data_IF_009846317229
#
_entry.id   IF_009846317229
#
_cell.length_a   1.000
_cell.length_b   1.000
_cell.length_c   1.000
_cell.angle_alpha   90.00
_cell.angle_beta   90.00
_cell.angle_gamma   90.00
#
_symmetry.space_group_name_H-M   'P 1'
#
loop_
_entity.id
_entity.type
_entity.pdbx_description
1 polymer ?
#
# COMPACT_ATOMS: atom_id res chain seq x y z
N UNK A 1 10.25 38.89 -15.13
CA UNK A 1 11.81 38.14 -14.92
C UNK A 1 12.68 38.61 -13.87
N UNK A 2 12.67 38.03 -12.62
CA UNK A 2 13.25 37.31 -11.66
C UNK A 2 13.70 36.25 -10.70
N UNK A 3 14.77 35.59 -11.24
CA UNK A 3 14.61 34.69 -11.49
C UNK A 3 15.65 34.17 -10.02
N UNK A 4 14.77 33.83 -8.84
CA UNK A 4 15.67 33.40 -7.26
C UNK A 4 16.41 31.96 -7.68
N UNK A 5 17.70 32.61 -7.54
CA UNK A 5 18.70 31.12 -8.24
C UNK A 5 18.56 29.76 -7.15
N UNK A 6 18.86 28.71 -7.76
CA UNK A 6 18.77 27.72 -6.67
C UNK A 6 19.77 27.45 -6.52
N UNK A 7 19.91 27.80 -5.04
CA UNK A 7 21.43 27.33 -4.13
C UNK A 7 21.52 26.45 -3.47
N UNK A 8 20.29 25.49 -3.07
CA UNK A 8 20.66 24.48 -2.83
C UNK A 8 21.24 23.11 -3.32
N UNK A 9 22.04 23.70 -4.38
CA UNK A 9 22.97 22.78 -5.20
C UNK A 9 23.89 21.74 -4.28
N UNK A 10 23.58 20.47 -4.44
CA UNK A 10 24.35 19.25 -3.93
C UNK A 10 25.82 19.35 -2.88
N UNK A 11 24.78 19.95 -1.75
CA UNK A 11 25.65 19.40 -0.19
C UNK A 11 25.45 17.83 -0.07
N UNK A 12 26.51 16.92 0.44
CA UNK A 12 26.40 15.72 0.44
C UNK A 12 25.93 15.77 2.04
N UNK A 13 24.47 14.56 2.38
CA UNK A 13 24.23 14.94 4.11
C UNK A 13 25.53 14.46 4.75
N UNK A 14 25.57 15.60 5.94
CA UNK A 14 26.32 15.58 6.88
C UNK A 14 26.05 14.22 7.86
N UNK A 15 26.95 13.77 9.00
CA UNK A 15 26.75 12.49 9.54
C UNK A 15 25.73 12.38 10.61
N UNK A 16 24.98 14.02 10.80
CA UNK A 16 23.61 13.42 11.87
C UNK A 16 22.55 13.15 10.41
N UNK A 17 22.50 13.88 9.51
CA UNK A 17 21.31 13.51 8.62
C UNK A 17 21.68 12.10 7.81
N UNK A 18 22.63 11.35 7.73
CA UNK A 18 22.94 10.09 7.41
C UNK A 18 22.96 9.14 8.49
N UNK A 19 22.62 9.58 10.02
CA UNK A 19 22.28 8.54 10.76
C UNK A 19 20.82 8.24 10.88
N UNK A 20 20.26 9.44 10.86
CA UNK A 20 18.89 9.73 10.51
C UNK A 20 18.26 9.18 9.91
N UNK A 21 18.92 9.26 8.72
CA UNK A 21 18.41 8.28 7.27
C UNK A 21 18.29 7.06 7.42
N UNK A 22 19.22 7.14 8.24
CA UNK A 22 19.68 5.18 8.19
C UNK A 22 18.47 4.22 9.44
N UNK A 23 18.57 5.37 10.66
CA UNK A 23 17.49 5.03 11.46
C UNK A 23 16.21 4.44 10.71
N UNK A 24 15.40 5.90 10.23
CA UNK A 24 13.89 5.75 9.56
C UNK A 24 14.09 4.87 8.47
N UNK A 25 15.25 4.31 7.65
CA UNK A 25 14.94 3.58 6.53
C UNK A 25 14.77 2.24 7.18
N UNK A 26 15.91 1.66 7.92
CA UNK A 26 15.58 0.38 8.63
C UNK A 26 14.81 0.02 9.48
N UNK A 27 14.09 0.90 10.53
CA UNK A 27 12.55 0.93 11.30
C UNK A 27 11.86 0.77 10.46
N UNK A 28 11.51 1.95 9.52
CA UNK A 28 10.32 1.40 8.50
C UNK A 28 10.34 0.17 7.36
N UNK A 29 11.79 -0.36 7.06
CA UNK A 29 11.77 -1.76 6.91
C UNK A 29 11.45 -2.78 8.01
N UNK A 30 11.86 -2.88 9.00
CA UNK A 30 11.48 -3.56 10.13
C UNK A 30 9.74 -3.85 10.27
N UNK A 31 8.80 -2.48 10.53
CA UNK A 31 7.90 -2.02 10.37
C UNK A 31 7.27 -2.59 9.40
N UNK A 32 7.55 -2.86 8.21
CA UNK A 32 7.12 -3.50 7.01
C UNK A 32 6.88 -4.70 7.10
N UNK A 33 8.71 -5.29 7.78
CA UNK A 33 8.40 -6.82 7.78
C UNK A 33 7.34 -7.36 8.59
N UNK A 34 7.27 -6.42 10.02
CA UNK A 34 6.53 -6.91 11.34
C UNK A 34 5.09 -7.21 10.73
N UNK A 35 4.28 -6.04 10.33
CA UNK A 35 2.77 -6.07 9.55
C UNK A 35 2.67 -7.26 8.30
N UNK A 36 3.93 -7.53 7.59
CA UNK A 36 3.31 -8.43 6.81
C UNK A 36 3.65 -9.58 7.57
N UNK A 37 4.38 -9.96 8.08
CA UNK A 37 4.44 -11.33 8.97
C UNK A 37 3.01 -11.53 9.63
N UNK A 38 3.02 -10.54 10.38
CA UNK A 38 1.41 -10.52 11.10
C UNK A 38 0.32 -10.77 10.53
N UNK A 39 0.01 -10.21 9.15
CA UNK A 39 -1.33 -10.38 8.51
C UNK A 39 -1.03 -11.99 8.30
N UNK A 40 0.02 -12.79 7.68
CA UNK A 40 0.12 -13.57 6.94
C UNK A 40 -0.11 -15.36 8.44
N UNK A 41 0.52 -14.59 9.44
CA UNK A 41 0.39 -15.40 10.57
C UNK A 41 -0.93 -15.76 11.19
N UNK A 42 -1.04 -14.66 10.90
CA UNK A 42 -2.92 -14.14 11.99
C UNK A 42 -4.31 -14.61 10.97
N UNK A 43 -3.65 -14.02 9.76
CA UNK A 43 -4.70 -14.40 9.21
C UNK A 43 -5.22 -15.70 7.54
N UNK A 44 -3.73 -15.84 7.23
CA UNK A 44 -2.93 -16.47 6.49
C UNK A 44 -3.15 -15.61 5.23
N UNK A 45 -3.77 -14.69 4.97
CA UNK A 45 -3.89 -13.47 3.97
C UNK A 45 -2.22 -12.89 3.70
N UNK A 46 -1.81 -12.91 2.46
CA UNK A 46 -0.82 -12.69 1.88
C UNK A 46 -0.49 -10.88 2.33
N UNK A 47 0.43 -9.76 2.42
CA UNK A 47 0.29 -8.74 2.07
C UNK A 47 -0.02 -8.31 0.34
N UNK A 48 0.09 -9.05 -0.61
CA UNK A 48 -0.39 -8.89 -1.38
C UNK A 48 -2.21 -9.38 -2.24
N UNK A 49 -2.34 -10.28 -1.40
CA UNK A 49 -3.84 -10.46 -1.52
C UNK A 49 -5.12 -9.29 -0.28
N UNK A 50 -4.10 -9.06 1.16
CA UNK A 50 -4.86 -7.59 1.48
C UNK A 50 -4.65 -6.62 0.33
N UNK A 51 -3.91 -6.16 0.11
CA UNK A 51 -3.86 -4.94 -1.02
C UNK A 51 -4.71 -4.97 -2.03
N UNK A 52 -4.96 -6.65 -3.05
CA UNK A 52 -5.79 -5.80 -4.24
C UNK A 52 -7.65 -6.41 -2.60
N UNK A 53 -7.31 -6.99 -1.98
CA UNK A 53 -8.65 -7.09 -1.51
C UNK A 53 -9.03 -5.88 -0.29
N UNK A 54 -8.22 -4.82 -0.45
CA UNK A 54 -8.39 -3.42 0.06
C UNK A 54 -8.95 -2.58 -1.12
N UNK A 55 -8.34 -2.36 -2.01
CA UNK A 55 -8.54 -1.37 -3.41
C UNK A 55 -10.31 -2.15 -3.54
N UNK A 56 -10.32 -3.28 -4.02
CA UNK A 56 -11.95 -3.56 -4.08
C UNK A 56 -12.58 -3.66 -3.26
N UNK A 57 -12.36 -3.67 -1.85
CA UNK A 57 -13.49 -2.97 -0.88
C UNK A 57 -13.87 -1.78 -0.72
N UNK A 58 -12.99 -0.62 -0.95
CA UNK A 58 -13.07 0.82 -1.17
C UNK A 58 -13.46 0.95 -2.03
N UNK A 59 -13.58 0.33 -3.86
CA UNK A 59 -14.06 0.34 -4.56
C UNK A 59 -15.73 0.08 -4.76
N UNK A 60 -16.26 1.15 -5.80
CA UNK A 60 -17.96 1.18 -6.32
C UNK A 60 -18.12 -0.42 -6.49
N UNK A 61 -19.50 -0.66 -5.82
CA UNK A 61 -19.90 -1.83 -6.18
C UNK A 61 -18.83 -2.97 -5.78
N UNK A 62 -17.52 -2.63 -4.99
CA UNK A 62 -16.98 -3.78 -4.78
C UNK A 62 -15.90 -4.40 -5.87
N UNK A 63 -16.14 -3.17 -7.01
CA UNK A 63 -15.03 -3.57 -8.35
C UNK A 63 -14.31 -2.61 -8.73
N UNK A 64 -13.34 -3.41 -9.76
CA UNK A 64 -12.28 -1.90 -9.93
C UNK A 64 -11.93 -3.29 -11.70
N UNK A 65 -11.25 -2.40 -12.70
CA UNK A 65 -11.04 -2.65 -14.46
C UNK A 65 -9.50 -3.14 -13.45
N UNK A 66 -9.09 -4.13 -14.10
CA UNK A 66 -7.72 -4.74 -13.78
C UNK A 66 -6.49 -3.78 -14.05
N UNK A 67 -6.59 -2.83 -15.06
CA UNK A 67 -6.13 -1.74 -15.16
C UNK A 67 -6.01 -0.64 -13.81
N UNK A 68 -6.75 -0.18 -13.40
CA UNK A 68 -7.33 0.84 -12.38
C UNK A 68 -6.54 0.30 -11.09
N UNK A 69 -7.11 -0.95 -10.51
CA UNK A 69 -6.31 -2.34 -10.08
C UNK A 69 -4.96 -2.10 -9.96
N UNK A 70 -4.56 -2.51 -10.71
CA UNK A 70 -2.79 -2.02 -11.12
C UNK A 70 -2.11 -1.14 -10.95
N UNK A 71 -2.73 0.05 -11.34
CA UNK A 71 -2.15 1.75 -10.82
C UNK A 71 -2.47 1.93 -9.51
N UNK A 72 -4.31 1.54 -9.11
CA UNK A 72 -3.96 1.69 -7.37
C UNK A 72 -2.86 0.92 -6.40
N UNK A 73 -2.47 -0.12 -6.92
CA UNK A 73 -1.74 -1.03 -6.02
C UNK A 73 -0.41 -0.31 -6.38
N UNK A 74 0.13 0.02 -7.39
CA UNK A 74 1.50 -0.23 -7.96
C UNK A 74 2.31 -0.58 -8.65
N UNK A 75 1.44 -1.49 -9.11
CA UNK A 75 1.68 -3.13 -9.82
C UNK A 75 1.76 -3.29 -11.45
N UNK A 76 2.57 -3.59 -12.01
CA UNK A 76 2.80 -4.11 -13.19
C UNK A 76 1.48 -4.71 -13.39
N UNK A 77 1.37 -4.84 -14.73
CA UNK A 77 -0.50 -5.60 -15.45
C UNK A 77 0.08 -7.26 -15.35
N UNK A 78 1.09 -7.71 -16.12
CA UNK A 78 1.76 -8.95 -15.96
C UNK A 78 1.48 -9.54 -14.35
N UNK A 79 2.39 -8.97 -13.07
CA UNK A 79 2.64 -9.42 -12.30
C UNK A 79 1.01 -9.61 -11.84
N UNK A 80 -0.19 -8.29 -11.49
CA UNK A 80 -1.33 -8.51 -11.35
C UNK A 80 -1.94 -9.55 -11.76
N UNK A 81 -1.90 -9.20 -13.06
CA UNK A 81 -3.39 -11.03 -13.77
C UNK A 81 -2.57 -12.68 -13.08
N UNK A 82 -1.32 -12.47 -13.00
CA UNK A 82 -0.74 -13.81 -12.38
C UNK A 82 -1.44 -13.76 -11.20
N UNK A 83 -1.15 -12.94 -10.27
CA UNK A 83 -1.70 -12.81 -8.99
C UNK A 83 -3.12 -12.88 -8.83
N UNK A 84 -4.37 -12.36 -9.59
CA UNK A 84 -5.03 -12.49 -9.81
C UNK A 84 -5.69 -14.24 -9.98
N UNK A 85 -5.40 -14.70 -11.08
CA UNK A 85 -5.67 -16.01 -11.68
C UNK A 85 -5.60 -16.88 -9.83
N UNK A 86 -4.29 -16.69 -9.28
CA UNK A 86 -4.55 -17.39 -7.79
C UNK A 86 -5.13 -16.87 -6.89
N UNK A 87 -5.50 -15.91 -7.20
CA UNK A 87 -6.79 -15.17 -6.33
C UNK A 87 -7.98 -15.45 -6.60
N UNK A 88 -8.56 -15.55 -7.84
CA UNK A 88 -9.64 -16.20 -8.30
C UNK A 88 -9.79 -17.96 -7.99
N UNK A 89 -8.64 -18.63 -8.08
CA UNK A 89 -8.79 -20.19 -7.94
C UNK A 89 -9.06 -20.36 -6.59
N UNK A 90 -8.55 -19.50 -5.68
CA UNK A 90 -9.16 -19.65 -3.98
C UNK A 90 -10.72 -18.38 -4.00
N UNK A 91 -11.47 -18.30 -4.68
CA UNK A 91 -12.98 -17.88 -4.75
C UNK A 91 -12.76 -16.41 -3.86
N UNK A 92 -11.54 -15.73 -4.06
CA UNK A 92 -11.55 -14.44 -3.03
C UNK A 92 -11.86 -13.36 -3.93
N UNK A 93 -11.99 -13.59 -5.25
CA UNK A 93 -12.25 -12.55 -6.20
C UNK A 93 -12.89 -13.11 -7.41
N UNK A 94 -13.62 -12.27 -8.41
CA UNK A 94 -14.31 -13.29 -9.37
C UNK A 94 -13.61 -12.28 -10.78
N UNK A 95 -13.21 -12.67 -12.00
CA UNK A 95 -13.06 -11.70 -12.64
C UNK A 95 -14.25 -11.65 -13.89
N UNK A 96 -14.49 -10.73 -14.47
CA UNK A 96 -15.37 -10.70 -15.86
C UNK A 96 -15.18 -9.83 -17.06
N UNK A 97 -15.00 -10.88 -17.98
CA UNK A 97 -15.12 -10.22 -19.18
C UNK A 97 -15.79 -9.12 -19.41
N UNK A 98 -14.93 -8.15 -20.01
CA UNK A 98 -16.09 -6.97 -20.85
C UNK A 98 -16.43 -7.36 -22.14
N UNK A 99 -17.72 -7.24 -22.43
CA UNK A 99 -18.12 -7.67 -24.00
C UNK A 99 -17.79 -6.52 -24.51
N UNK A 100 -17.75 -5.31 -23.97
CA UNK A 100 -17.33 -4.06 -25.23
C UNK A 100 -15.50 -4.13 -24.78
N UNK A 101 -15.42 -4.37 -26.45
CA UNK A 101 -13.81 -4.57 -26.81
C UNK A 101 -13.31 -3.17 -26.30
N UNK A 102 -12.38 -3.33 -25.65
CA UNK A 102 -10.87 -2.25 -25.13
C UNK A 102 -11.05 -1.68 -24.11
N UNK A 103 -11.79 -2.46 -22.88
CA UNK A 103 -11.54 -2.20 -21.59
C UNK A 103 -11.17 -2.98 -20.42
N UNK A 104 -10.52 -3.87 -21.21
CA UNK A 104 -10.06 -4.68 -20.01
C UNK A 104 -10.82 -5.76 -19.18
N UNK A 105 -10.37 -6.92 -18.44
CA UNK A 105 -10.84 -7.51 -17.41
C UNK A 105 -11.47 -6.78 -16.21
N UNK A 106 -13.30 -7.19 -15.87
CA UNK A 106 -13.13 -6.33 -14.57
C UNK A 106 -12.80 -7.64 -13.57
N UNK A 107 -12.85 -6.95 -12.42
CA UNK A 107 -12.17 -7.59 -10.85
C UNK A 107 -13.19 -7.18 -9.34
N UNK A 108 -14.19 -8.24 -9.31
CA UNK A 108 -14.95 -8.13 -8.46
C UNK A 108 -15.05 -9.16 -7.57
N UNK A 109 -14.75 -8.15 -5.55
CA UNK A 109 -14.47 -9.13 -4.85
C UNK A 109 -15.85 -10.13 -4.71
N UNK A 110 -15.71 -11.42 -4.15
CA UNK A 110 -16.28 -12.07 -3.42
C UNK A 110 -17.21 -11.93 -1.86
N UNK A 111 -18.12 -12.39 -1.66
CA UNK A 111 -18.41 -12.28 -0.19
C UNK A 111 -17.79 -13.27 0.71
N UNK A 112 -16.78 -14.23 -0.24
CA UNK A 112 -15.40 -14.79 0.73
C UNK A 112 -14.61 -14.20 0.74
N UNK A 113 -14.34 -13.20 -0.06
CA UNK A 113 -13.10 -12.55 -0.23
C UNK A 113 -13.32 -11.34 0.61
N UNK A 114 -14.75 -10.73 0.89
CA UNK A 114 -15.12 -9.89 2.00
C UNK A 114 -14.88 -10.40 3.20
N UNK A 115 -15.47 -11.19 3.65
CA UNK A 115 -15.17 -12.29 5.13
C UNK A 115 -13.58 -12.22 5.23
N UNK A 116 -12.92 -12.69 4.40
CA UNK A 116 -11.32 -12.97 4.58
C UNK A 116 -10.87 -11.70 4.76
N UNK A 117 -11.10 -10.85 4.22
CA UNK A 117 -11.05 -9.32 4.29
C UNK A 117 -10.87 -8.69 5.52
N UNK A 118 -12.34 -8.79 5.97
CA UNK A 118 -12.62 -7.99 7.42
C UNK A 118 -11.80 -8.54 8.38
N UNK A 119 -11.99 -10.38 8.40
CA UNK A 119 -11.22 -11.03 9.50
C UNK A 119 -9.82 -10.32 9.61
N UNK A 120 -8.62 -10.82 8.42
CA UNK A 120 -7.49 -10.11 8.06
C UNK A 120 -7.22 -8.22 8.59
N UNK A 121 -8.28 -7.86 8.59
CA UNK A 121 -8.38 -6.36 8.78
C UNK A 121 -8.04 -6.29 9.93
N UNK A 122 -9.47 -6.62 10.86
CA UNK A 122 -9.36 -6.72 12.59
C UNK A 122 -7.51 -6.68 13.32
N UNK A 123 -7.04 -7.65 12.49
CA UNK A 123 -5.59 -8.41 12.95
C UNK A 123 -4.70 -7.35 12.56
N UNK A 124 -4.47 -6.82 11.60
CA UNK A 124 -4.10 -5.69 10.84
C UNK A 124 -3.93 -4.56 11.58
N UNK A 125 -5.17 -3.93 11.97
CA UNK A 125 -5.40 -2.65 12.42
C UNK A 125 -4.59 -3.19 14.20
N UNK A 126 -5.39 -4.03 14.88
CA UNK A 126 -4.37 -4.35 16.25
C UNK A 126 -2.76 -4.39 15.95
N UNK A 127 -1.95 -4.72 14.73
CA UNK A 127 -0.51 -4.70 14.78
C UNK A 127 -0.24 -2.84 14.46
N UNK A 128 -0.62 -2.31 13.57
CA UNK A 128 -0.96 -1.20 13.25
C UNK A 128 -0.96 0.00 14.95
N UNK A 129 -1.83 -0.40 15.24
CA UNK A 129 -1.67 0.00 17.20
C UNK A 129 -1.06 -0.06 18.02
N UNK A 130 -0.69 -1.34 18.02
CA UNK A 130 0.67 -2.01 19.11
C UNK A 130 1.96 -1.66 18.26
N UNK A 131 2.40 -1.38 17.22
CA UNK A 131 3.76 -1.45 16.54
C UNK A 131 3.59 0.00 16.05
N UNK A 132 2.67 0.77 16.34
CA UNK A 132 2.95 2.34 15.62
C UNK A 132 2.06 2.97 16.61
N UNK A 133 0.97 3.26 16.88
CA UNK A 133 0.21 4.35 17.59
C UNK A 133 0.44 4.45 18.66
N UNK A 134 0.76 3.39 19.52
CA UNK A 134 1.03 3.14 21.16
C UNK A 134 2.50 3.35 21.61
N UNK A 135 3.33 3.64 20.19
CA UNK A 135 4.65 3.56 20.37
C UNK A 135 5.19 5.17 20.54
N UNK A 136 3.73 5.59 19.81
CA UNK A 136 4.34 7.14 19.47
C UNK A 136 3.09 7.67 20.41
N UNK A 137 4.16 9.41 21.11
CA UNK A 137 2.71 10.50 21.32
C UNK A 137 2.28 11.27 20.51
N UNK A 138 0.98 11.97 20.55
CA UNK A 138 0.35 12.84 19.71
C UNK A 138 1.21 13.70 19.21
N UNK A 139 2.25 14.48 19.60
CA UNK A 139 3.13 14.85 18.94
C UNK A 139 3.80 14.24 17.61
N UNK A 140 4.30 13.22 18.12
CA UNK A 140 5.03 12.18 17.32
C UNK A 140 4.33 11.96 16.07
N UNK A 141 3.26 11.49 16.41
CA UNK A 141 1.76 11.01 15.02
C UNK A 141 1.86 12.01 14.50
N UNK A 142 1.47 13.30 14.65
CA UNK A 142 1.44 14.46 13.68
C UNK A 142 2.24 14.93 13.36
N UNK A 143 4.30 14.80 13.64
CA UNK A 143 5.04 15.04 12.94
C UNK A 143 5.75 14.11 12.06
N UNK A 144 4.88 12.35 12.33
CA UNK A 144 5.40 11.75 11.28
C UNK A 144 4.46 11.82 9.87
N UNK A 145 2.87 12.26 10.18
CA UNK A 145 2.03 12.77 9.12
C UNK A 145 3.05 14.16 8.17
N UNK A 146 3.54 14.61 9.10
CA UNK A 146 4.12 16.02 8.20
C UNK A 146 5.66 15.70 7.15
N UNK A 147 5.88 14.41 7.99
CA UNK A 147 7.46 13.80 7.07
C UNK A 147 6.78 13.25 6.06
N UNK A 148 5.85 12.65 6.50
CA UNK A 148 5.70 11.37 5.23
C UNK A 148 4.80 12.45 4.20
N UNK A 149 4.13 13.56 4.23
CA UNK A 149 3.91 14.70 3.28
C UNK A 149 4.75 15.21 2.96
N UNK A 150 5.96 15.62 3.54
CA UNK A 150 7.15 16.23 2.99
C UNK A 150 7.87 15.55 1.86
N UNK A 151 8.18 14.16 2.41
CA UNK A 151 8.62 13.05 1.39
C UNK A 151 7.89 13.13 0.01
N UNK A 152 6.71 12.61 0.51
CA UNK A 152 5.76 12.62 -0.68
C UNK A 152 5.92 13.47 -1.98
N UNK A 153 6.00 14.76 -1.11
CA UNK A 153 5.81 15.69 -2.35
C UNK A 153 7.27 16.22 -3.32
N UNK A 154 8.37 15.23 -2.74
CA UNK A 154 9.65 15.07 -3.52
C UNK A 154 9.72 14.09 -4.40
N UNK A 155 8.88 13.19 -3.92
CA UNK A 155 8.67 11.71 -5.17
C UNK A 155 7.77 11.92 -6.16
N UNK A 156 7.65 13.29 -6.07
CA UNK A 156 6.56 13.53 -6.91
C UNK A 156 4.60 12.17 -6.86
N UNK A 157 3.78 12.60 -7.27
CA UNK A 157 2.56 12.03 -7.07
C UNK A 157 3.05 10.63 -8.42
N UNK A 158 3.64 9.95 -8.22
CA UNK A 158 3.38 8.45 -8.69
C UNK A 158 2.35 8.04 -9.43
N UNK A 159 1.90 8.42 -10.70
CA UNK A 159 0.86 8.42 -11.45
C UNK A 159 1.04 6.51 -11.41
#
# INVERSE_FOLDING_TARGET
MSNHPREHARRSPNRTELAVWREYIETAGALQRALASGLQSSSGVSPGDYGVLLALSEAADHRLRSSVLAEVIGWERSRLSHHLGRMEARGLIRRRRSDADNGGAAVELTDDGARKFRSASVSHLRLIRELFIDALTAAEIDNAGKIAASLRRQLGDGG
#
